data_IF_721675067753
#
_entry.id   IF_721675067753
#
_cell.length_a   1.000
_cell.length_b   1.000
_cell.length_c   1.000
_cell.angle_alpha   90.00
_cell.angle_beta   90.00
_cell.angle_gamma   90.00
#
_symmetry.space_group_name_H-M   'P 1'
#
loop_
_entity.id
_entity.type
_entity.pdbx_description
1 polymer ?
#
# COMPACT_ATOMS: atom_id res chain seq x y z
N UNK A 1 18.05 19.12 33.77
CA UNK A 1 15.92 19.35 33.27
C UNK A 1 16.30 18.21 32.21
N UNK A 2 14.91 17.31 32.66
CA UNK A 2 15.02 16.33 31.89
C UNK A 2 13.61 17.11 31.00
N UNK A 3 13.68 16.94 29.53
CA UNK A 3 12.91 17.15 28.99
C UNK A 3 11.89 15.63 28.24
N UNK A 4 10.08 15.61 29.07
CA UNK A 4 9.50 14.41 28.74
C UNK A 4 9.36 14.55 26.98
N UNK A 5 9.43 13.51 26.47
CA UNK A 5 9.00 12.88 25.08
C UNK A 5 8.02 12.07 25.08
N UNK A 6 6.86 12.51 24.49
CA UNK A 6 5.94 11.68 24.21
C UNK A 6 6.17 11.19 22.28
N UNK A 7 6.06 10.19 21.99
CA UNK A 7 6.04 9.80 20.60
C UNK A 7 4.93 9.35 19.96
N UNK A 8 4.11 9.07 19.39
CA UNK A 8 3.21 8.49 18.29
C UNK A 8 3.47 7.98 16.92
N UNK A 9 2.80 6.99 16.58
CA UNK A 9 2.93 6.56 15.24
C UNK A 9 1.43 6.01 14.79
N UNK A 10 1.17 6.53 13.60
CA UNK A 10 0.02 6.43 12.90
C UNK A 10 0.36 6.10 11.32
N UNK A 11 -0.27 4.41 10.96
CA UNK A 11 -0.28 3.76 9.75
C UNK A 11 -1.68 3.53 8.79
N UNK A 12 -1.92 4.18 7.79
CA UNK A 12 -2.92 4.35 7.28
C UNK A 12 -2.42 3.38 5.61
N UNK A 13 -3.27 2.34 5.78
CA UNK A 13 -3.08 1.35 4.35
C UNK A 13 -4.29 1.29 3.87
N UNK A 14 -4.47 1.62 2.40
CA UNK A 14 -6.08 1.68 1.84
C UNK A 14 -4.95 0.99 -0.05
N UNK A 15 -6.56 0.44 -0.01
CA UNK A 15 -5.99 -0.56 -2.02
C UNK A 15 -6.73 -1.48 -1.83
N UNK A 16 -6.91 -1.73 -3.62
CA UNK A 16 -7.64 -2.12 -4.45
C UNK A 16 -6.65 -2.88 -5.13
N UNK A 17 -7.09 -4.65 -5.58
CA UNK A 17 -6.82 -5.47 -6.47
C UNK A 17 -8.19 -5.52 -7.37
N UNK A 18 -8.23 -4.74 -8.52
CA UNK A 18 -9.49 -5.61 -9.94
C UNK A 18 -8.82 -6.41 -10.50
N UNK A 19 -10.11 -7.34 -10.98
CA UNK A 19 -9.13 -8.03 -12.42
C UNK A 19 -10.66 -8.52 -13.38
N UNK A 20 -10.57 -8.00 -14.54
CA UNK A 20 -11.53 -8.27 -15.40
C UNK A 20 -10.92 -9.62 -16.85
N UNK A 21 -11.84 -10.28 -16.37
CA UNK A 21 -11.52 -11.65 -17.28
C UNK A 21 -12.76 -11.68 -18.46
N UNK A 22 -12.23 -11.97 -19.64
CA UNK A 22 -12.47 -12.31 -20.86
C UNK A 22 -12.05 -13.79 -21.27
N UNK A 23 -13.32 -14.66 -20.91
CA UNK A 23 -13.26 -15.92 -21.10
C UNK A 23 -14.00 -16.60 -22.57
N UNK A 24 -13.27 -17.87 -22.82
CA UNK A 24 -13.57 -18.92 -23.71
C UNK A 24 -14.21 -20.14 -23.37
N UNK A 25 -14.98 -21.12 -23.91
CA UNK A 25 -15.31 -22.65 -23.52
C UNK A 25 -16.05 -23.19 -24.43
N UNK A 26 -15.02 -24.25 -24.50
CA UNK A 26 -15.73 -25.41 -25.43
C UNK A 26 -15.82 -26.49 -24.69
N UNK A 27 -16.78 -27.11 -25.78
CA UNK A 27 -16.93 -28.90 -25.07
C UNK A 27 -16.93 -29.42 -26.30
N UNK A 28 -16.17 -30.95 -26.26
CA UNK A 28 -16.15 -31.71 -27.26
C UNK A 28 -16.31 -32.96 -27.22
N UNK A 29 -17.51 -33.46 -27.45
CA UNK A 29 -18.48 -34.59 -27.70
C UNK A 29 -18.77 -34.84 -26.03
N UNK A 30 -18.87 -34.22 -25.35
CA UNK A 30 -19.08 -34.10 -23.98
C UNK A 30 -18.50 -35.12 -23.33
N UNK A 31 -16.95 -35.00 -23.92
CA UNK A 31 -15.69 -35.93 -22.49
C UNK A 31 -14.72 -35.05 -22.42
N UNK A 32 -14.55 -33.73 -23.46
CA UNK A 32 -13.26 -32.76 -23.41
C UNK A 32 -13.99 -31.27 -23.39
N UNK A 33 -14.14 -30.81 -21.97
CA UNK A 33 -14.51 -29.47 -21.81
C UNK A 33 -12.79 -28.23 -21.79
N UNK A 34 -12.58 -27.60 -22.75
CA UNK A 34 -11.47 -26.49 -22.45
C UNK A 34 -11.79 -25.08 -22.24
N UNK A 35 -11.14 -24.27 -21.70
CA UNK A 35 -11.36 -23.02 -21.36
C UNK A 35 -10.63 -22.67 -21.25
N UNK A 36 -10.12 -21.06 -21.78
CA UNK A 36 -9.11 -20.10 -21.62
C UNK A 36 -10.05 -18.72 -20.74
N UNK A 37 -8.98 -18.08 -20.28
CA UNK A 37 -9.26 -16.56 -19.44
C UNK A 37 -7.52 -15.51 -19.88
N UNK A 38 -8.41 -14.68 -20.36
CA UNK A 38 -7.45 -13.55 -20.42
C UNK A 38 -7.77 -12.26 -19.28
N UNK A 39 -6.57 -12.82 -18.21
CA UNK A 39 -7.22 -11.41 -16.98
C UNK A 39 -6.27 -10.43 -17.44
N UNK A 40 -7.31 -8.90 -17.54
CA UNK A 40 -6.22 -7.37 -16.81
C UNK A 40 -6.47 -7.23 -15.66
N UNK A 41 -5.71 -6.98 -14.95
CA UNK A 41 -5.77 -6.59 -13.63
C UNK A 41 -5.18 -5.10 -13.18
N UNK A 42 -5.77 -4.61 -12.35
CA UNK A 42 -5.49 -2.82 -11.91
C UNK A 42 -5.29 -3.39 -10.71
N UNK A 43 -4.16 -2.29 -10.28
CA UNK A 43 -3.52 -2.51 -8.90
C UNK A 43 -3.52 -1.24 -8.40
N UNK A 44 -4.28 -0.60 -7.26
CA UNK A 44 -3.59 0.66 -6.60
C UNK A 44 -3.52 0.25 -4.64
N UNK A 45 -2.74 1.25 -4.54
CA UNK A 45 -2.54 1.36 -3.10
C UNK A 45 -1.62 2.57 -2.65
N UNK A 46 -2.16 2.84 -1.18
CA UNK A 46 -2.14 4.43 -0.80
C UNK A 46 -1.61 3.49 0.78
N UNK A 47 -0.68 3.87 1.20
CA UNK A 47 0.05 4.22 2.45
C UNK A 47 0.72 4.94 2.95
N UNK A 48 0.19 5.67 4.15
CA UNK A 48 0.28 7.07 4.83
C UNK A 48 1.17 6.73 6.28
N UNK A 49 1.78 7.29 6.67
CA UNK A 49 2.65 7.10 8.01
C UNK A 49 2.86 8.56 8.41
N UNK A 50 2.37 8.31 9.40
CA UNK A 50 2.42 10.01 10.53
C UNK A 50 3.80 9.57 11.88
N UNK A 51 4.43 10.09 12.12
CA UNK A 51 5.30 9.93 12.90
C UNK A 51 5.55 10.78 13.49
N UNK A 52 5.00 11.46 15.15
CA UNK A 52 5.08 12.60 15.75
C UNK A 52 5.70 12.40 16.91
N UNK A 53 6.34 13.39 17.66
CA UNK A 53 7.50 13.68 18.71
C UNK A 53 6.60 15.03 19.73
N UNK A 54 6.28 15.21 20.59
CA UNK A 54 5.69 16.13 21.60
C UNK A 54 6.89 16.47 22.51
N UNK A 55 7.25 17.42 22.70
CA UNK A 55 8.27 17.83 23.85
C UNK A 55 7.91 18.27 25.01
N UNK A 56 7.79 18.13 26.30
CA UNK A 56 7.42 18.98 27.19
C UNK A 56 8.45 19.37 28.15
N UNK A 57 8.97 20.55 28.75
CA UNK A 57 9.64 20.59 29.03
C UNK A 57 9.41 20.89 30.52
N UNK A 58 10.33 20.78 32.07
CA UNK A 58 9.56 20.92 33.30
C UNK A 58 8.94 22.39 33.53
N UNK A 59 7.93 22.25 34.32
CA UNK A 59 7.27 23.20 35.13
C UNK A 59 5.97 23.74 33.88
N UNK A 60 5.92 24.64 33.44
CA UNK A 60 4.78 24.89 32.53
C UNK A 60 4.77 24.71 30.76
N UNK A 61 5.31 23.60 30.67
CA UNK A 61 5.56 23.01 29.58
C UNK A 61 6.73 23.80 28.30
N UNK A 62 7.17 25.19 29.20
CA UNK A 62 8.65 25.52 28.47
C UNK A 62 9.87 26.15 29.44
N UNK A 63 10.86 25.97 29.65
CA UNK A 63 11.74 26.21 29.99
C UNK A 63 12.48 27.50 29.68
N UNK A 64 12.35 28.79 30.69
CA UNK A 64 12.80 30.08 30.52
C UNK A 64 14.16 30.55 30.10
N UNK A 65 14.82 29.66 30.66
CA UNK A 65 16.13 29.79 30.44
C UNK A 65 16.87 29.08 29.01
N UNK A 66 15.76 28.88 28.25
CA UNK A 66 16.20 28.19 26.71
C UNK A 66 15.79 29.24 25.54
N UNK A 67 16.39 30.24 25.20
CA UNK A 67 16.31 30.61 23.79
C UNK A 67 14.96 30.31 22.90
N UNK A 68 14.88 29.31 22.39
CA UNK A 68 14.58 28.01 21.75
C UNK A 68 14.20 26.74 22.34
N UNK A 69 12.91 26.39 21.78
CA UNK A 69 12.62 24.95 22.31
C UNK A 69 11.86 24.32 21.06
N UNK A 70 11.68 23.24 21.36
CA UNK A 70 11.51 22.37 20.28
C UNK A 70 9.91 21.96 21.20
N UNK A 71 9.12 22.15 20.44
CA UNK A 71 7.83 22.02 20.88
C UNK A 71 6.78 20.34 20.59
N UNK A 72 7.39 20.49 19.11
CA UNK A 72 6.85 19.02 18.66
C UNK A 72 7.35 19.06 17.20
N UNK A 73 7.79 17.76 16.55
CA UNK A 73 8.40 17.48 15.47
C UNK A 73 7.13 16.59 14.81
N UNK A 74 6.97 16.82 14.02
CA UNK A 74 5.96 15.76 12.75
C UNK A 74 6.79 15.23 11.78
N UNK A 75 6.70 13.87 11.17
CA UNK A 75 7.45 13.24 10.05
C UNK A 75 6.14 12.53 9.17
N UNK A 76 5.52 13.27 7.80
CA UNK A 76 4.65 12.26 7.04
C UNK A 76 5.10 12.16 5.88
N UNK A 77 4.89 10.50 6.03
CA UNK A 77 5.47 9.99 4.30
C UNK A 77 4.32 9.34 3.48
N UNK A 78 3.88 9.68 2.85
CA UNK A 78 3.15 8.78 1.52
C UNK A 78 3.27 7.91 0.66
N UNK A 79 3.52 7.31 0.62
CA UNK A 79 3.77 5.94 -0.63
C UNK A 79 2.25 5.65 -1.48
N UNK A 80 2.04 5.72 -2.72
CA UNK A 80 1.27 5.45 -3.85
C UNK A 80 2.10 4.65 -4.84
N UNK A 81 1.08 3.37 -4.93
CA UNK A 81 1.64 2.14 -6.07
C UNK A 81 0.41 2.00 -6.89
N UNK A 82 0.43 2.51 -8.06
CA UNK A 82 -0.29 2.26 -9.10
C UNK A 82 -0.15 1.43 -9.93
N UNK A 83 -0.62 0.46 -10.66
CA UNK A 83 -0.16 -0.48 -11.87
C UNK A 83 -1.26 -0.77 -12.65
N UNK A 84 -1.27 -1.51 -13.37
CA UNK A 84 -1.39 -2.60 -14.58
C UNK A 84 -1.03 -4.10 -14.68
N UNK A 85 -1.88 -5.11 -14.09
CA UNK A 85 -1.19 -6.43 -14.84
C UNK A 85 -2.04 -7.00 -15.73
N UNK A 86 -1.29 -8.26 -16.35
CA UNK A 86 -1.96 -8.95 -17.55
C UNK A 86 -1.82 -10.94 -17.06
N UNK A 87 -2.86 -11.56 -17.28
CA UNK A 87 -2.19 -13.06 -16.75
C UNK A 87 -2.85 -13.85 -17.79
N UNK A 88 -2.85 -14.82 -17.93
CA UNK A 88 -3.29 -15.95 -18.80
C UNK A 88 -4.36 -17.43 -18.62
N UNK A 89 -5.36 -17.86 -17.98
CA UNK A 89 -5.30 -18.94 -17.46
C UNK A 89 -5.95 -20.23 -18.53
N UNK A 90 -5.65 -21.18 -18.49
CA UNK A 90 -5.88 -22.44 -19.14
C UNK A 90 -6.90 -23.72 -18.18
N UNK A 91 -7.96 -23.89 -19.01
CA UNK A 91 -8.62 -24.91 -17.68
C UNK A 91 -8.85 -26.42 -18.76
N UNK A 92 -9.01 -27.26 -18.51
CA UNK A 92 -9.45 -28.76 -19.38
C UNK A 92 -10.14 -29.13 -17.99
N UNK A 93 -11.02 -30.16 -18.36
CA UNK A 93 -11.66 -31.02 -17.70
C UNK A 93 -11.53 -32.50 -18.67
N UNK A 94 -11.18 -33.33 -18.40
CA UNK A 94 -11.58 -34.74 -18.97
C UNK A 94 -12.51 -36.06 -18.97
N UNK A 95 -13.59 -36.38 -19.02
CA UNK A 95 -14.40 -37.03 -18.77
C UNK A 95 -14.25 -38.02 -19.62
N UNK A 96 -13.64 -39.25 -19.27
CA UNK A 96 -13.20 -40.49 -19.76
C UNK A 96 -14.43 -41.47 -19.40
N UNK A 97 -15.49 -41.13 -17.96
CA UNK A 97 -16.83 -42.18 -18.13
C UNK A 97 -17.47 -40.90 -17.49
N UNK A 98 -18.67 -41.33 -17.82
CA UNK A 98 -19.71 -40.94 -16.94
C UNK A 98 -19.56 -39.66 -15.57
N UNK A 99 -18.89 -40.64 -14.72
CA UNK A 99 -19.35 -41.00 -12.98
C UNK A 99 -18.17 -40.10 -12.77
N UNK A 100 -16.36 -40.50 -14.10
CA UNK A 100 -15.39 -39.67 -13.27
C UNK A 100 -14.98 -38.18 -14.63
N UNK A 101 -14.17 -37.36 -13.63
CA UNK A 101 -13.57 -36.20 -14.43
C UNK A 101 -12.28 -35.96 -13.65
N UNK A 102 -11.45 -35.45 -14.46
CA UNK A 102 -9.97 -35.32 -14.40
C UNK A 102 -9.63 -33.82 -14.65
N UNK A 103 -9.78 -32.77 -13.85
CA UNK A 103 -9.71 -31.74 -14.12
C UNK A 103 -7.79 -31.40 -13.94
N UNK A 104 -7.58 -30.44 -14.92
CA UNK A 104 -6.65 -29.73 -14.76
C UNK A 104 -6.64 -28.21 -15.38
N UNK A 105 -5.47 -27.37 -14.55
CA UNK A 105 -6.03 -25.94 -14.77
C UNK A 105 -4.44 -25.43 -14.43
N UNK A 106 -3.96 -24.36 -15.30
CA UNK A 106 -3.05 -23.83 -15.36
C UNK A 106 -3.09 -22.21 -15.78
N UNK A 107 -2.46 -21.34 -14.42
CA UNK A 107 -2.63 -19.60 -14.73
C UNK A 107 -0.79 -19.21 -14.55
N UNK A 108 -0.67 -18.65 -15.87
CA UNK A 108 0.49 -17.96 -15.57
C UNK A 108 0.85 -16.99 -14.53
N UNK A 109 1.94 -16.76 -14.52
CA UNK A 109 2.25 -15.55 -13.57
C UNK A 109 1.49 -14.41 -13.90
N UNK A 110 0.99 -13.73 -13.52
CA UNK A 110 0.79 -11.96 -13.50
C UNK A 110 1.55 -11.26 -13.77
N UNK A 111 1.97 -10.46 -15.17
CA UNK A 111 2.97 -9.46 -15.29
C UNK A 111 2.30 -8.12 -14.83
N UNK A 112 2.74 -7.75 -13.82
CA UNK A 112 2.71 -6.10 -13.56
C UNK A 112 3.20 -5.12 -13.26
N UNK A 113 2.98 -4.09 -14.52
CA UNK A 113 3.99 -2.34 -14.18
C UNK A 113 3.10 -1.84 -13.50
N UNK A 114 3.89 -1.28 -12.49
CA UNK A 114 3.76 -0.42 -11.26
C UNK A 114 4.52 0.78 -11.21
N UNK A 115 3.86 1.95 -11.36
CA UNK A 115 3.82 2.98 -10.83
C UNK A 115 4.04 3.68 -9.43
N UNK A 116 4.91 3.78 -9.21
CA UNK A 116 5.48 4.33 -7.39
C UNK A 116 5.53 5.69 -7.38
N UNK A 117 4.58 6.46 -6.52
CA UNK A 117 4.95 7.80 -6.11
C UNK A 117 5.14 7.93 -4.58
N UNK A 118 5.86 8.55 -4.46
CA UNK A 118 6.55 8.89 -3.18
C UNK A 118 6.52 10.40 -2.76
N UNK A 119 6.00 11.03 -1.94
CA UNK A 119 6.01 11.85 -0.78
C UNK A 119 6.59 11.86 0.77
N UNK A 120 7.12 13.09 1.07
CA UNK A 120 7.53 12.99 2.80
C UNK A 120 7.70 14.50 3.18
N UNK A 121 7.29 14.98 4.20
CA UNK A 121 7.37 16.09 4.39
C UNK A 121 7.92 15.83 6.48
N UNK A 122 8.02 17.45 6.91
CA UNK A 122 8.16 16.94 7.92
C UNK A 122 7.89 18.46 8.56
N UNK A 123 7.42 18.64 9.75
CA UNK A 123 6.78 19.97 10.29
C UNK A 123 7.32 20.00 11.52
N UNK A 124 7.70 21.00 11.92
CA UNK A 124 8.18 21.14 13.46
C UNK A 124 7.74 22.59 14.04
N UNK A 125 7.20 22.49 15.25
CA UNK A 125 7.00 23.84 16.01
C UNK A 125 8.22 24.29 17.05
N UNK A 126 8.62 25.20 17.51
CA UNK A 126 9.51 25.65 18.08
C UNK A 126 9.18 27.11 19.06
N UNK A 127 9.23 27.37 20.29
CA UNK A 127 9.17 28.21 21.46
C UNK A 127 9.88 29.37 21.50
N UNK A 128 9.95 30.44 21.02
CA UNK A 128 10.85 31.34 21.38
C UNK A 128 11.07 32.27 22.23
N UNK A 129 11.65 32.45 23.40
CA UNK A 129 11.54 33.12 24.63
C UNK A 129 12.16 34.47 24.35
N UNK A 130 12.72 34.44 23.56
CA UNK A 130 13.90 36.00 22.65
C UNK A 130 12.52 36.52 21.91
N UNK A 131 11.78 38.06 22.41
CA UNK A 131 10.94 39.10 21.35
C UNK A 131 12.10 39.56 20.42
N UNK A 132 13.33 39.38 20.40
CA UNK A 132 14.09 40.44 19.80
C UNK A 132 14.86 39.65 19.11
N UNK A 133 14.43 38.61 18.37
CA UNK A 133 15.12 37.48 17.64
C UNK A 133 15.38 37.87 16.47
N UNK A 134 17.18 38.52 15.76
CA UNK A 134 17.35 38.56 14.76
C UNK A 134 16.93 37.61 13.50
N UNK A 135 16.73 36.68 13.30
CA UNK A 135 16.90 35.71 12.00
C UNK A 135 14.96 35.96 12.07
N UNK A 136 14.62 36.24 12.67
CA UNK A 136 13.04 37.14 11.94
C UNK A 136 11.83 35.74 12.42
N UNK A 137 12.15 34.73 13.08
CA UNK A 137 11.17 33.96 13.50
C UNK A 137 9.94 34.73 14.16
N UNK A 138 8.70 35.10 13.48
CA UNK A 138 7.61 36.03 14.10
C UNK A 138 6.79 35.07 14.79
N UNK A 139 6.53 35.83 15.94
CA UNK A 139 5.35 34.88 16.96
C UNK A 139 3.90 34.26 16.53
N UNK A 140 3.30 33.36 16.49
CA UNK A 140 2.08 33.17 16.02
C UNK A 140 1.08 34.01 17.33
N UNK A 141 0.18 33.49 16.63
CA UNK A 141 -1.37 34.58 18.15
C UNK A 141 -1.17 34.14 18.88
N UNK A 142 -0.83 32.86 18.92
CA UNK A 142 -0.38 31.78 20.67
C UNK A 142 0.92 32.34 20.99
N UNK A 143 1.26 33.36 20.80
CA UNK A 143 3.18 33.61 21.41
C UNK A 143 3.99 32.54 20.83
N UNK A 144 3.49 31.51 20.21
CA UNK A 144 4.58 30.70 19.74
C UNK A 144 4.99 31.47 18.32
N UNK A 145 6.01 30.54 18.14
CA UNK A 145 6.98 30.95 16.49
C UNK A 145 6.81 29.65 16.10
N UNK A 146 5.73 29.22 15.24
CA UNK A 146 5.88 27.82 13.67
C UNK A 146 6.67 28.61 12.85
N UNK A 147 7.93 27.72 12.65
CA UNK A 147 8.83 27.82 11.59
C UNK A 147 8.23 26.42 10.84
N UNK A 148 7.02 26.56 10.16
CA UNK A 148 6.78 25.74 8.47
C UNK A 148 8.48 25.64 8.37
N UNK A 149 9.27 25.15 8.55
CA UNK A 149 10.24 24.26 8.24
C UNK A 149 9.70 23.49 7.23
N UNK A 150 9.13 23.41 6.30
CA UNK A 150 8.47 22.86 4.97
C UNK A 150 9.93 22.09 4.91
N UNK A 151 10.10 21.62 5.19
CA UNK A 151 11.64 20.24 4.31
C UNK A 151 11.17 20.60 2.59
N UNK A 152 11.59 20.91 2.02
CA UNK A 152 11.43 20.47 0.36
C UNK A 152 10.58 19.43 0.59
N UNK A 153 9.23 19.28 0.43
CA UNK A 153 8.57 18.19 -0.14
C UNK A 153 9.36 17.41 -1.24
N UNK A 154 10.05 16.36 -0.71
CA UNK A 154 10.71 15.71 -1.66
C UNK A 154 9.51 14.58 -2.19
N UNK A 155 9.28 15.28 -2.85
CA UNK A 155 8.55 15.07 -4.40
C UNK A 155 9.61 13.97 -5.03
N UNK A 156 9.35 12.83 -4.83
CA UNK A 156 10.30 11.51 -6.12
C UNK A 156 9.08 12.06 -6.74
N UNK A 157 9.46 12.84 -8.09
CA UNK A 157 8.57 12.92 -9.19
C UNK A 157 8.78 12.35 -10.04
N UNK A 158 10.27 11.67 -9.93
CA UNK A 158 10.75 10.75 -11.18
C UNK A 158 9.88 9.29 -10.15
N UNK A 159 8.68 8.90 -10.95
CA UNK A 159 8.38 7.85 -10.84
C UNK A 159 9.05 6.51 -11.02
N UNK A 160 9.33 5.88 -10.04
CA UNK A 160 10.18 4.73 -10.69
C UNK A 160 9.34 3.40 -10.76
N UNK A 161 8.81 3.33 -11.97
CA UNK A 161 8.82 2.16 -12.96
C UNK A 161 9.57 1.10 -12.33
N UNK A 162 8.74 -0.01 -12.09
CA UNK A 162 8.90 -1.40 -11.85
C UNK A 162 7.99 -2.49 -12.01
N UNK A 163 9.09 -3.63 -12.41
CA UNK A 163 7.87 -4.94 -13.10
C UNK A 163 7.99 -5.78 -11.97
N UNK A 164 6.90 -5.89 -11.53
CA UNK A 164 6.72 -7.49 -10.34
C UNK A 164 6.09 -8.72 -11.13
N UNK A 165 5.85 -9.69 -11.36
CA UNK A 165 5.92 -10.69 -11.28
C UNK A 165 5.62 -11.94 -10.44
N UNK A 166 3.92 -12.48 -10.39
CA UNK A 166 3.61 -13.39 -9.75
C UNK A 166 3.83 -15.02 -9.92
N UNK A 167 4.05 -16.03 -9.05
CA UNK A 167 4.28 -17.48 -9.12
C UNK A 167 3.07 -17.61 -10.63
N UNK A 168 3.80 -18.85 -11.06
CA UNK A 168 2.55 -19.46 -12.21
C UNK A 168 2.05 -20.73 -10.62
N UNK A 169 0.57 -20.94 -11.47
CA UNK A 169 -0.24 -22.01 -10.65
C UNK A 169 -0.02 -23.14 -11.73
N UNK A 170 -0.28 -24.06 -10.92
CA UNK A 170 -0.64 -25.56 -12.15
C UNK A 170 -1.56 -26.36 -10.71
N UNK A 171 -2.88 -27.09 -11.10
CA UNK A 171 -3.54 -27.28 -10.34
C UNK A 171 -4.40 -28.73 -10.84
N UNK A 172 -4.28 -29.84 -9.95
CA UNK A 172 -4.98 -31.14 -10.82
C UNK A 172 -6.24 -31.53 -10.14
N UNK A 173 -7.41 -32.20 -10.27
CA UNK A 173 -8.13 -32.72 -9.73
C UNK A 173 -8.85 -33.44 -10.15
N UNK A 174 -9.47 -34.52 -9.33
CA UNK A 174 -10.22 -35.48 -9.88
C UNK A 174 -11.97 -35.78 -8.91
N UNK A 175 -12.98 -36.03 -9.66
CA UNK A 175 -14.07 -36.32 -9.19
C UNK A 175 -14.59 -37.23 -9.47
N UNK A 176 -15.34 -38.18 -8.92
CA UNK A 176 -16.13 -39.39 -9.04
C UNK A 176 -17.15 -38.99 -8.37
N UNK A 177 -18.91 -39.46 -9.69
CA UNK A 177 -20.28 -39.21 -8.57
C UNK A 177 -20.64 -40.72 -8.83
N UNK A 178 -20.94 -40.66 -7.48
CA UNK A 178 -21.61 -41.95 -7.32
C UNK A 178 -22.97 -42.03 -7.33
N UNK A 179 -23.07 -42.21 -8.41
CA UNK A 179 -24.88 -41.90 -9.08
C UNK A 179 -25.71 -40.89 -8.72
N UNK A 180 -26.85 -40.95 -8.15
CA UNK A 180 -27.73 -39.84 -6.89
C UNK A 180 -27.21 -40.09 -5.69
N UNK A 181 -26.34 -40.46 -4.98
CA UNK A 181 -25.62 -40.83 -3.89
C UNK A 181 -24.39 -40.02 -3.25
N UNK A 182 -23.99 -39.47 -4.33
CA UNK A 182 -22.77 -38.16 -3.67
C UNK A 182 -22.22 -38.38 -4.49
N UNK A 183 -20.92 -37.06 -4.52
CA UNK A 183 -19.62 -36.53 -5.09
C UNK A 183 -18.60 -37.10 -4.17
N UNK A 184 -17.66 -37.17 -4.54
CA UNK A 184 -15.85 -36.94 -3.76
C UNK A 184 -15.08 -35.95 -5.05
#
# INVERSE_FOLDING_TARGET
NNVDIGNYTTVVSNGSIGEYDISAGFNLNNKFYIGATFGIQSLYQRKTYYYGEDYVYPGNGTDPNLDYQLLYSNFNQEVILDGAGVNFKLGMIYRPIQNLRIGFAFHTPTYYWIDRTYQAYTDSGVHVNNPNDPDGLKPGPDGNQYTDALSPVLEDTGGYNWEFTTPARLMFGISYAFGNRGLI
#
